data_IF_635812721064
#
_entry.id   IF_635812721064
#
_cell.length_a   1.000
_cell.length_b   1.000
_cell.length_c   1.000
_cell.angle_alpha   90.00
_cell.angle_beta   90.00
_cell.angle_gamma   90.00
#
_symmetry.space_group_name_H-M   'P 1'
#
loop_
_entity.id
_entity.type
_entity.pdbx_description
1 polymer ?
#
# COMPACT_ATOMS: atom_id res chain seq x y z
N UNK A 1 14.43 -7.42 -0.36
CA UNK A 1 14.48 -7.96 1.02
C UNK A 1 14.31 -6.83 1.68
N UNK A 2 13.31 -6.62 2.62
CA UNK A 2 13.26 -5.91 3.60
C UNK A 2 14.91 -5.75 4.51
N UNK A 3 15.47 -5.08 4.67
CA UNK A 3 16.79 -4.78 5.24
C UNK A 3 16.46 -5.12 6.79
N UNK A 4 15.66 -5.06 7.38
CA UNK A 4 15.10 -4.71 8.80
C UNK A 4 14.70 -6.35 9.18
N UNK A 5 15.11 -7.50 8.40
CA UNK A 5 14.34 -8.83 8.31
C UNK A 5 12.93 -9.35 9.34
N UNK A 6 12.05 -8.13 9.64
CA UNK A 6 10.89 -8.30 10.20
C UNK A 6 9.53 -8.51 9.24
N UNK A 7 9.12 -9.10 9.66
CA UNK A 7 7.50 -9.45 8.65
C UNK A 7 6.26 -8.30 8.73
N UNK A 8 6.10 -8.60 7.34
CA UNK A 8 5.12 -6.80 7.77
C UNK A 8 4.10 -7.21 8.81
N UNK A 9 3.60 -8.55 9.31
CA UNK A 9 2.67 -8.69 10.24
C UNK A 9 2.59 -8.26 11.14
N UNK A 10 4.46 -8.28 12.04
CA UNK A 10 4.16 -7.26 13.48
C UNK A 10 4.39 -6.31 13.60
N UNK A 11 4.44 -5.35 12.51
CA UNK A 11 3.99 -3.87 12.95
C UNK A 11 2.31 -4.26 12.74
N UNK A 12 1.30 -4.62 12.69
CA UNK A 12 0.47 -4.93 12.80
C UNK A 12 0.11 -5.12 14.10
N UNK A 13 0.43 -6.46 14.88
CA UNK A 13 0.60 -6.79 16.15
C UNK A 13 0.98 -6.67 17.72
N UNK A 14 2.12 -5.88 17.00
CA UNK A 14 3.09 -5.03 18.22
C UNK A 14 2.58 -3.93 18.82
N UNK A 15 1.38 -3.45 18.14
CA UNK A 15 0.75 -2.73 19.32
C UNK A 15 -0.28 -3.32 20.61
N UNK A 16 -0.05 -4.28 21.01
CA UNK A 16 -1.10 -5.23 21.35
C UNK A 16 0.23 -5.56 22.87
N UNK A 17 1.68 -5.46 22.78
CA UNK A 17 3.05 -5.81 22.98
C UNK A 17 3.61 -4.44 23.66
N UNK A 18 2.56 -4.07 24.67
CA UNK A 18 3.06 -2.55 25.22
C UNK A 18 4.62 -2.47 25.85
N UNK A 19 5.51 -3.68 25.79
CA UNK A 19 6.63 -3.70 26.17
C UNK A 19 7.85 -3.60 25.44
N UNK A 20 7.40 -3.74 24.06
CA UNK A 20 8.95 -3.72 23.20
C UNK A 20 8.82 -3.16 21.94
N UNK A 21 8.25 -2.22 21.73
CA UNK A 21 7.74 -1.51 20.63
C UNK A 21 9.15 -0.26 20.75
N UNK A 22 10.31 -0.38 20.30
CA UNK A 22 11.13 0.59 19.72
C UNK A 22 10.86 1.92 19.09
N UNK A 23 11.24 3.19 19.16
CA UNK A 23 10.71 4.04 18.64
C UNK A 23 10.92 4.30 16.99
N UNK A 24 11.84 3.08 16.86
CA UNK A 24 12.30 2.47 15.33
C UNK A 24 10.93 1.79 14.35
N UNK A 25 10.83 0.97 15.04
CA UNK A 25 10.04 0.09 14.64
C UNK A 25 8.09 0.97 14.67
N UNK A 26 8.02 2.36 15.74
CA UNK A 26 7.09 3.07 15.91
C UNK A 26 6.97 4.03 14.78
N UNK A 27 8.49 4.56 13.65
CA UNK A 27 8.28 5.22 13.04
C UNK A 27 8.22 4.31 11.54
N UNK A 28 8.71 3.30 11.38
CA UNK A 28 8.43 2.14 10.45
C UNK A 28 7.28 2.10 9.77
N UNK A 29 6.24 1.86 10.84
CA UNK A 29 5.03 1.71 10.76
C UNK A 29 3.82 3.13 10.30
N UNK A 30 4.30 4.50 11.06
CA UNK A 30 4.14 5.52 10.25
C UNK A 30 4.35 5.38 8.94
N UNK A 31 5.62 5.93 8.41
CA UNK A 31 6.60 5.63 7.12
C UNK A 31 5.43 4.47 5.93
N UNK A 32 4.59 3.27 6.55
CA UNK A 32 4.04 2.30 5.89
C UNK A 32 2.84 3.36 5.89
N UNK A 33 2.20 3.63 6.81
CA UNK A 33 0.85 4.42 6.74
C UNK A 33 0.81 5.29 5.79
N UNK A 34 2.20 6.07 5.85
CA UNK A 34 1.99 7.40 4.73
C UNK A 34 2.10 6.68 3.61
N UNK A 35 2.51 6.12 3.32
CA UNK A 35 2.89 5.50 1.61
C UNK A 35 1.14 4.96 1.60
N UNK A 36 0.57 4.05 2.23
CA UNK A 36 -0.46 3.29 2.14
C UNK A 36 -1.16 4.39 1.75
N UNK A 37 -1.94 5.47 2.54
CA UNK A 37 -2.97 6.65 2.81
C UNK A 37 -2.33 7.52 1.25
N UNK A 38 -1.33 7.92 0.92
CA UNK A 38 -1.28 8.48 -0.49
C UNK A 38 -1.12 7.64 -1.33
N UNK A 39 -1.14 6.16 -1.65
CA UNK A 39 -2.04 5.36 -2.88
C UNK A 39 -3.24 5.35 -2.68
N UNK A 40 -3.68 5.21 -0.87
CA UNK A 40 -5.33 5.10 -1.38
C UNK A 40 -6.02 6.45 -1.51
N UNK A 41 -5.43 7.68 -1.25
CA UNK A 41 -6.09 9.02 -1.78
C UNK A 41 -5.91 8.85 -3.22
N UNK A 42 -4.81 8.54 -3.92
CA UNK A 42 -4.58 8.70 -5.50
C UNK A 42 -6.03 7.67 -5.88
N UNK A 43 -5.96 6.30 -5.67
CA UNK A 43 -7.03 5.57 -6.12
C UNK A 43 -8.33 6.24 -5.85
N UNK A 44 -8.70 6.67 -4.77
CA UNK A 44 -9.92 7.68 -4.59
C UNK A 44 -10.37 8.94 -5.96
N UNK A 45 -9.39 8.96 -6.19
CA UNK A 45 -9.35 10.48 -7.29
C UNK A 45 -9.12 10.00 -8.49
N UNK A 46 -8.78 8.63 -8.83
CA UNK A 46 -8.94 7.65 -9.99
C UNK A 46 -10.25 7.58 -9.90
N UNK A 47 -10.44 6.91 -8.98
CA UNK A 47 -11.69 6.64 -9.36
C UNK A 47 -13.15 7.13 -9.10
N UNK A 48 -12.76 8.21 -9.18
CA UNK A 48 -14.12 9.43 -9.10
C UNK A 48 -13.41 9.88 -10.66
N UNK A 49 -12.50 9.92 -11.68
CA UNK A 49 -12.10 10.91 -13.02
C UNK A 49 -12.14 11.83 -12.40
N UNK A 50 -11.26 12.15 -11.08
CA UNK A 50 -10.72 13.62 -10.69
C UNK A 50 -9.68 13.77 -11.36
N UNK A 51 -8.45 12.34 -11.24
CA UNK A 51 -6.96 12.73 -12.12
C UNK A 51 -6.92 11.84 -13.01
N UNK A 52 -6.08 12.76 -14.00
CA UNK A 52 -5.76 12.26 -15.30
C UNK A 52 -4.98 10.25 -14.97
N UNK A 53 -6.18 9.20 -15.23
CA UNK A 53 -5.14 8.57 -14.76
C UNK A 53 -4.29 7.86 -15.64
N UNK A 54 -4.53 7.93 -17.18
CA UNK A 54 -3.29 7.83 -18.10
C UNK A 54 -1.76 8.56 -17.29
N UNK A 55 -1.91 9.58 -17.09
CA UNK A 55 -0.52 10.17 -16.87
C UNK A 55 -0.47 9.60 -15.35
N UNK A 56 -1.27 9.27 -14.70
CA UNK A 56 -0.50 8.78 -13.25
C UNK A 56 -0.06 7.62 -13.57
N UNK A 57 -0.76 6.64 -14.54
CA UNK A 57 -0.06 5.14 -14.87
C UNK A 57 1.13 5.38 -15.16
N UNK A 58 1.44 6.52 -16.23
CA UNK A 58 3.16 6.60 -16.55
C UNK A 58 4.06 6.78 -15.77
N UNK A 59 3.50 7.62 -14.40
CA UNK A 59 4.22 8.10 -12.91
C UNK A 59 4.63 7.17 -12.64
N UNK A 60 3.17 6.36 -12.12
CA UNK A 60 2.95 5.84 -10.46
C UNK A 60 3.30 4.12 -10.77
N UNK A 61 3.19 3.27 -12.02
CA UNK A 61 2.85 2.49 -12.49
C UNK A 61 3.26 1.09 -12.23
N UNK A 62 4.97 1.21 -11.60
CA UNK A 62 5.90 0.10 -11.23
C UNK A 62 5.60 0.61 -9.64
N UNK A 63 6.26 1.57 -9.33
CA UNK A 63 5.84 2.00 -7.07
C UNK A 63 4.39 1.53 -7.12
N UNK A 64 2.79 1.92 -7.85
CA UNK A 64 1.62 1.64 -7.34
C UNK A 64 1.56 -0.18 -7.29
N UNK A 65 1.96 -0.54 -8.81
CA UNK A 65 1.71 -2.23 -8.74
C UNK A 65 2.60 -3.08 -7.98
N UNK A 66 3.67 -2.80 -8.17
CA UNK A 66 5.07 -3.76 -7.10
C UNK A 66 4.99 -3.38 -5.76
N UNK A 67 4.67 -2.19 -5.12
CA UNK A 67 4.75 -1.90 -4.00
C UNK A 67 3.59 -2.89 -3.01
N UNK A 68 2.57 -2.78 -3.99
CA UNK A 68 1.21 -3.03 -3.57
C UNK A 68 1.03 -4.69 -3.12
N UNK A 69 2.08 -5.75 -4.30
CA UNK A 69 2.01 -6.99 -3.45
C UNK A 69 3.12 -7.14 -2.32
N UNK A 70 4.18 -6.12 -2.00
CA UNK A 70 5.24 -5.82 -0.81
C UNK A 70 4.07 -5.68 0.40
N UNK A 71 2.97 -4.92 0.01
CA UNK A 71 2.58 -4.11 1.36
C UNK A 71 1.02 -5.33 1.74
N UNK A 72 0.56 -5.78 0.86
CA UNK A 72 -0.87 -6.81 0.97
C UNK A 72 -0.34 -7.72 2.20
N UNK A 73 0.43 -7.94 2.78
CA UNK A 73 0.36 -8.85 4.00
C UNK A 73 0.36 -8.12 4.91
N UNK A 74 0.53 -6.66 5.11
CA UNK A 74 0.51 -5.82 6.15
C UNK A 74 -1.22 -5.46 6.41
N UNK A 75 -1.86 -4.88 4.66
CA UNK A 75 -3.29 -4.86 4.56
C UNK A 75 -4.28 -5.86 4.92
N UNK A 76 -3.97 -6.98 5.01
CA UNK A 76 -4.55 -8.22 5.41
C UNK A 76 -4.51 -8.10 6.72
N UNK A 77 -3.21 -8.08 7.12
CA UNK A 77 -3.22 -8.02 8.41
C UNK A 77 -3.87 -7.27 9.40
N UNK A 78 -4.02 -5.78 8.92
CA UNK A 78 -4.83 -5.29 10.15
C UNK A 78 -6.01 -5.04 9.71
N UNK A 79 -6.75 -6.04 8.16
CA UNK A 79 -7.95 -6.14 8.29
C UNK A 79 -8.53 -7.50 8.99
N UNK A 80 -7.80 -8.53 9.23
CA UNK A 80 -7.84 -9.47 10.20
C UNK A 80 -8.03 -8.51 12.08
N UNK A 81 -6.84 -8.09 11.85
CA UNK A 81 -6.81 -7.46 13.92
C UNK A 81 -8.32 -6.68 13.90
N UNK A 82 -8.70 -5.25 12.82
CA UNK A 82 -9.47 -4.85 13.23
C UNK A 82 -11.28 -5.29 12.53
N UNK A 83 -11.20 -6.44 11.82
CA UNK A 83 -12.51 -7.01 11.62
C UNK A 83 -13.45 -6.07 10.52
N UNK A 84 -12.74 -5.75 9.33
CA UNK A 84 -13.22 -4.87 8.69
C UNK A 84 -11.84 -4.90 7.37
N UNK A 85 -13.01 -4.82 6.06
CA UNK A 85 -12.06 -4.91 5.07
C UNK A 85 -12.01 -3.53 4.08
N UNK A 86 -12.24 -2.81 4.94
CA UNK A 86 -12.00 -0.85 4.00
C UNK A 86 -10.85 -0.64 3.89
N UNK A 87 -10.28 -1.01 4.62
CA UNK A 87 -8.82 -0.80 4.68
C UNK A 87 -8.22 -0.87 3.34
N UNK A 88 -7.53 0.17 2.72
CA UNK A 88 -6.31 0.40 1.48
C UNK A 88 -7.38 -0.28 0.51
N UNK A 89 -8.70 -0.60 0.43
CA UNK A 89 -9.43 -0.89 -0.48
C UNK A 89 -9.79 -0.48 -1.76
N UNK A 90 -9.13 0.77 -2.13
CA UNK A 90 -8.77 1.79 -2.70
C UNK A 90 -7.31 1.81 -4.03
N UNK A 91 -6.74 1.61 -2.78
CA UNK A 91 -5.19 1.33 -3.31
C UNK A 91 -4.99 0.00 -3.73
N UNK A 92 -5.77 -1.23 -3.00
CA UNK A 92 -6.04 -2.72 -3.69
C UNK A 92 -6.76 -2.47 -5.48
N UNK A 93 -7.87 -1.87 -5.33
CA UNK A 93 -8.66 -1.70 -6.43
C UNK A 93 -7.59 -1.08 -7.46
N UNK A 94 -7.42 -0.26 -7.53
CA UNK A 94 -6.08 0.41 -8.45
C UNK A 94 -4.83 -0.47 -8.77
N UNK A 95 -4.50 -1.07 -8.25
CA UNK A 95 -2.77 -1.74 -8.49
C UNK A 95 -3.49 -3.13 -8.67
N UNK A 96 -4.99 -3.52 -8.51
CA UNK A 96 -5.34 -4.73 -9.70
C UNK A 96 -5.89 -4.35 -10.65
N UNK A 97 -6.29 -3.31 -11.01
CA UNK A 97 -6.56 -2.37 -12.25
C UNK A 97 -5.54 -2.62 -12.87
N UNK A 98 -4.54 -1.98 -12.55
CA UNK A 98 -2.93 -1.86 -13.85
C UNK A 98 -2.55 -2.79 -13.31
N UNK A 99 -2.67 -4.02 -12.50
CA UNK A 99 -1.72 -5.49 -13.45
C UNK A 99 -3.01 -5.83 -14.33
N UNK A 100 -4.15 -5.97 -14.25
CA UNK A 100 -4.60 -6.30 -15.61
C UNK A 100 -4.39 -5.79 -16.76
N UNK A 101 -3.84 -4.32 -16.77
CA UNK A 101 -4.08 -3.75 -17.62
C UNK A 101 -2.35 -2.82 -18.01
N UNK A 102 -1.34 -3.00 -17.98
CA UNK A 102 0.06 -3.09 -17.47
C UNK A 102 0.63 -1.47 -18.32
N UNK A 103 1.23 -1.11 -17.84
CA UNK A 103 1.68 0.31 -18.77
C UNK A 103 2.25 -0.42 -20.21
N UNK A 104 2.15 -0.25 -21.30
CA UNK A 104 2.47 0.26 -22.54
C UNK A 104 3.97 0.41 -22.82
N UNK A 105 4.75 -0.16 -23.31
CA UNK A 105 5.88 0.48 -24.01
C UNK A 105 5.69 1.53 -25.07
N UNK A 106 6.37 2.87 -24.69
CA UNK A 106 6.80 4.08 -25.56
C UNK A 106 6.97 3.30 -26.95
N UNK A 107 5.98 2.91 -28.34
CA UNK A 107 6.53 2.96 -29.30
C UNK A 107 6.79 4.59 -29.90
N UNK A 108 7.95 4.59 -29.99
CA UNK A 108 8.93 5.99 -30.99
C UNK A 108 8.66 5.55 -32.17
#
# INVERSE_FOLDING_TARGET
>A
MHESGRSFRSYVYDEDLTEDLTEENVEDRRRIHYFLNFFERVSVNVKNNIYDECMLKEVLYSTAVKNFEIVEPFIKALREKFNSQTYYQEYEWLARKWQKDPLKINRK
#
